data_IF_401714889782
#
_entry.id   IF_401714889782
#
_cell.length_a   1.000
_cell.length_b   1.000
_cell.length_c   1.000
_cell.angle_alpha   90.00
_cell.angle_beta   90.00
_cell.angle_gamma   90.00
#
_symmetry.space_group_name_H-M   'P 1'
#
loop_
_entity.id
_entity.type
_entity.pdbx_description
1 polymer ?
#
# COMPACT_ATOMS: atom_id res chain seq x y z
N UNK A 1 17.94 29.49 -7.31
CA UNK A 1 18.22 28.44 -8.51
C UNK A 1 18.08 27.15 -7.26
N UNK A 2 19.14 27.08 -6.69
CA UNK A 2 18.70 25.42 -5.45
C UNK A 2 17.61 25.50 -4.79
N UNK A 3 16.94 26.32 -4.49
CA UNK A 3 15.32 26.23 -3.31
C UNK A 3 14.58 25.82 -4.56
N UNK A 4 14.50 26.24 -5.24
CA UNK A 4 13.20 26.09 -6.55
C UNK A 4 13.37 24.39 -7.03
N UNK A 5 14.68 23.90 -7.49
CA UNK A 5 14.68 22.46 -7.24
C UNK A 5 14.66 21.67 -5.94
N UNK A 6 14.89 22.01 -4.80
CA UNK A 6 14.61 21.35 -3.54
C UNK A 6 12.75 21.03 -2.93
N UNK A 7 12.00 22.14 -3.64
CA UNK A 7 10.73 22.28 -3.71
C UNK A 7 9.81 21.17 -4.42
N UNK A 8 10.80 21.11 -5.71
CA UNK A 8 10.36 20.12 -6.53
C UNK A 8 10.32 18.50 -6.33
N UNK A 9 11.41 18.32 -5.76
CA UNK A 9 11.91 17.01 -5.13
C UNK A 9 11.47 16.51 -4.14
N UNK A 10 11.03 17.57 -3.24
CA UNK A 10 9.56 17.61 -2.09
C UNK A 10 8.41 16.65 -2.54
N UNK A 11 7.75 17.27 -3.33
CA UNK A 11 6.35 17.32 -3.98
C UNK A 11 6.46 15.99 -4.58
N UNK A 12 7.48 15.86 -5.18
CA UNK A 12 7.42 14.39 -6.21
C UNK A 12 7.95 13.10 -4.79
N UNK A 13 8.15 13.67 -3.68
CA UNK A 13 8.34 12.35 -3.16
C UNK A 13 6.72 12.33 -2.03
N UNK A 14 6.55 13.38 -1.59
CA UNK A 14 5.35 12.91 -0.68
C UNK A 14 4.02 12.92 -1.93
N UNK A 15 3.79 13.07 -3.04
CA UNK A 15 2.99 12.63 -4.19
C UNK A 15 3.53 10.79 -4.23
N UNK A 16 4.44 10.30 -4.43
CA UNK A 16 5.01 8.92 -4.82
C UNK A 16 4.44 8.51 -3.12
N UNK A 17 4.72 9.01 -2.11
CA UNK A 17 4.54 8.20 -0.78
C UNK A 17 2.97 8.14 -0.61
N UNK A 18 2.33 9.29 -0.96
CA UNK A 18 0.76 9.09 -0.86
C UNK A 18 0.35 8.64 -1.77
N UNK A 19 0.62 8.00 -3.11
CA UNK A 19 0.17 7.43 -4.23
C UNK A 19 -0.61 6.55 -3.83
N UNK A 20 -0.26 5.40 -3.14
CA UNK A 20 -1.30 4.12 -3.07
C UNK A 20 -2.54 4.94 -2.13
N UNK A 21 -2.11 5.02 -1.07
CA UNK A 21 -3.34 5.68 -0.34
C UNK A 21 -4.44 6.97 -0.87
N UNK A 22 -3.90 7.45 -1.57
CA UNK A 22 -4.67 8.05 -2.46
C UNK A 22 -5.54 7.75 -3.73
N UNK A 23 -5.08 6.28 -3.72
CA UNK A 23 -5.73 5.77 -4.97
C UNK A 23 -6.47 4.81 -4.33
N UNK A 24 -6.71 4.52 -3.11
CA UNK A 24 -7.68 3.85 -2.29
C UNK A 24 -9.05 4.37 -2.54
N UNK A 25 -9.14 5.05 -2.41
CA UNK A 25 -10.88 5.32 -2.61
C UNK A 25 -11.38 5.12 -4.57
N UNK A 26 -10.45 5.55 -5.34
CA UNK A 26 -11.04 5.16 -6.86
C UNK A 26 -10.48 3.62 -6.83
N UNK A 27 -9.55 2.65 -6.47
CA UNK A 27 -10.52 1.19 -5.99
C UNK A 27 -11.17 1.04 -6.08
N UNK A 28 -11.51 1.56 -4.31
CA UNK A 28 -13.13 1.12 -3.93
C UNK A 28 -14.18 1.36 -4.87
N UNK A 29 -14.49 2.43 -5.24
CA UNK A 29 -15.33 3.14 -6.43
C UNK A 29 -15.72 2.82 -7.32
N UNK A 30 -14.62 1.79 -8.08
CA UNK A 30 -13.83 1.34 -9.74
C UNK A 30 -14.43 -0.21 -8.80
N UNK A 31 -14.19 -0.92 -7.79
CA UNK A 31 -15.03 -2.09 -7.40
C UNK A 31 -16.10 -2.26 -7.11
N UNK A 32 -16.59 -1.22 -6.83
CA UNK A 32 -18.53 -1.26 -5.92
C UNK A 32 -18.89 -0.94 -7.46
N UNK A 33 -18.28 -0.19 -8.37
CA UNK A 33 -19.02 -0.49 -9.45
C UNK A 33 -19.07 -0.92 -10.31
N UNK A 34 -18.30 -1.95 -10.12
CA UNK A 34 -17.82 -3.17 -10.85
C UNK A 34 -17.21 -3.21 -12.33
N UNK A 35 -16.31 -1.85 -12.28
CA UNK A 35 -15.93 -1.86 -13.41
C UNK A 35 -14.46 -2.44 -13.60
N UNK A 36 -14.27 -2.80 -12.09
CA UNK A 36 -13.08 -3.79 -11.42
C UNK A 36 -13.82 -5.37 -11.28
N UNK A 37 -13.64 -6.38 -12.38
CA UNK A 37 -14.29 -7.70 -11.63
C UNK A 37 -13.04 -8.38 -11.62
N UNK A 38 -13.11 -8.85 -10.72
CA UNK A 38 -11.85 -9.90 -10.33
C UNK A 38 -12.63 -11.64 -10.09
N UNK A 39 -13.72 -11.94 -10.40
CA UNK A 39 -14.42 -12.50 -10.44
C UNK A 39 -15.01 -13.60 -9.09
N UNK A 40 -15.61 -12.28 -8.38
CA UNK A 40 -16.23 -12.41 -7.33
C UNK A 40 -17.63 -11.46 -6.84
N UNK A 41 -17.62 -10.96 -7.93
CA UNK A 41 -19.14 -10.18 -7.91
C UNK A 41 -18.91 -8.98 -7.20
N UNK A 42 -20.04 -9.43 -6.00
CA UNK A 42 -20.42 -8.12 -5.51
C UNK A 42 -19.42 -8.31 -4.01
N UNK A 43 -18.52 -9.62 -4.32
CA UNK A 43 -17.43 -9.55 -2.85
C UNK A 43 -16.23 -9.04 -3.29
N UNK A 44 -15.84 -8.59 -4.82
CA UNK A 44 -14.41 -7.89 -5.24
C UNK A 44 -14.09 -6.52 -4.08
N UNK A 45 -15.10 -6.30 -3.71
CA UNK A 45 -15.24 -5.08 -2.79
C UNK A 45 -14.38 -5.41 -1.63
N UNK A 46 -14.33 -6.94 -0.84
CA UNK A 46 -13.23 -7.46 -0.23
C UNK A 46 -12.06 -7.49 -0.43
N UNK A 47 -11.38 -7.39 -1.50
CA UNK A 47 -9.70 -6.94 -1.89
C UNK A 47 -9.86 -5.80 -2.02
N UNK A 48 -10.35 -4.88 -1.73
CA UNK A 48 -10.26 -3.42 -1.20
C UNK A 48 -9.75 -3.36 0.11
N UNK A 49 -10.10 -4.25 0.90
CA UNK A 49 -9.29 -4.44 2.45
C UNK A 49 -7.99 -4.81 2.70
N UNK A 50 -7.41 -5.81 2.36
CA UNK A 50 -6.12 -6.04 1.89
C UNK A 50 -5.06 -4.86 1.22
N UNK A 51 -5.97 -4.55 0.30
CA UNK A 51 -5.29 -2.85 -1.07
C UNK A 51 -5.07 -1.70 0.16
N UNK A 52 -6.52 -1.70 1.01
CA UNK A 52 -6.03 -0.46 2.14
C UNK A 52 -5.06 -0.55 3.20
N UNK A 53 -4.72 -1.88 3.85
CA UNK A 53 -4.07 -2.47 4.70
C UNK A 53 -2.89 -2.20 4.16
N UNK A 54 -2.31 -2.35 3.31
CA UNK A 54 -1.07 -2.52 2.22
C UNK A 54 -0.10 -0.58 2.13
N UNK A 55 -1.55 -0.22 1.30
CA UNK A 55 -1.23 1.26 1.44
C UNK A 55 -0.77 1.67 2.38
N UNK A 56 -1.61 1.97 3.82
CA UNK A 56 -1.19 2.49 4.69
C UNK A 56 -0.21 1.68 5.24
N UNK A 57 0.40 0.75 4.76
CA UNK A 57 1.63 0.44 5.60
C UNK A 57 2.78 0.69 5.04
N UNK A 58 2.67 0.91 3.83
CA UNK A 58 3.32 1.49 2.54
C UNK A 58 4.03 3.16 3.20
N UNK A 59 2.65 3.78 3.50
CA UNK A 59 2.51 5.17 3.71
C UNK A 59 3.48 5.51 4.95
N UNK A 60 2.93 4.64 6.25
CA UNK A 60 3.62 5.02 7.45
C UNK A 60 5.23 4.30 7.14
N UNK A 61 5.88 3.46 6.41
CA UNK A 61 7.19 2.63 6.32
C UNK A 61 7.73 3.76 5.77
N UNK A 62 7.15 4.79 4.79
CA UNK A 62 7.75 5.63 3.68
C UNK A 62 8.32 6.85 4.67
N UNK A 63 7.02 7.21 5.54
CA UNK A 63 6.81 8.77 6.29
C UNK A 63 8.51 8.19 7.23
N UNK A 64 8.62 6.73 7.71
CA UNK A 64 9.44 6.66 9.04
C UNK A 64 10.92 6.55 8.41
N UNK A 65 11.20 6.35 6.65
CA UNK A 65 12.45 6.44 6.35
C UNK A 65 12.49 8.19 5.74
N UNK A 66 11.29 8.77 5.36
CA UNK A 66 11.19 10.16 5.44
C UNK A 66 11.79 10.76 6.56
N UNK A 67 11.48 10.93 7.80
CA UNK A 67 12.33 10.68 9.01
C UNK A 67 13.57 10.87 9.12
N UNK A 68 13.99 9.44 8.42
CA UNK A 68 15.60 8.85 8.47
C UNK A 68 16.26 9.72 7.64
N UNK A 69 15.78 10.61 6.78
CA UNK A 69 16.52 11.30 5.46
C UNK A 69 16.74 10.57 4.88
N UNK A 70 16.27 9.27 4.11
CA UNK A 70 16.63 8.29 3.44
C UNK A 70 16.65 8.53 2.18
N UNK A 71 17.47 7.98 1.10
CA UNK A 71 17.44 8.56 -0.07
C UNK A 71 15.86 7.99 -0.85
N UNK A 72 15.57 8.82 -1.85
CA UNK A 72 14.02 8.20 -2.77
C UNK A 72 13.41 6.81 -3.05
N UNK A 73 14.68 6.36 -3.78
CA UNK A 73 14.37 4.74 -4.11
C UNK A 73 14.32 4.50 -3.39
N UNK A 74 15.36 4.15 -1.96
CA UNK A 74 15.44 3.13 -0.75
C UNK A 74 14.11 3.23 0.03
N UNK A 75 14.18 4.71 0.20
CA UNK A 75 12.62 4.30 0.95
C UNK A 75 10.94 3.88 0.21
N UNK A 76 11.22 4.27 -0.93
CA UNK A 76 10.22 3.22 -2.12
C UNK A 76 10.23 1.93 -2.09
N UNK A 77 11.50 1.46 -1.60
CA UNK A 77 11.68 0.27 -2.01
C UNK A 77 11.54 -0.50 -0.57
N UNK A 78 11.73 0.22 0.58
CA UNK A 78 11.79 -0.49 1.98
C UNK A 78 10.13 -0.76 2.07
N UNK A 79 9.25 0.80 1.81
CA UNK A 79 7.65 0.93 2.15
C UNK A 79 7.10 -0.42 1.28
N UNK A 80 7.48 -0.85 -0.28
CA UNK A 80 6.87 -1.60 -1.17
C UNK A 80 7.47 -2.99 -0.65
N UNK A 81 8.27 -3.30 0.19
CA UNK A 81 9.02 -4.23 0.28
C UNK A 81 8.13 -4.75 1.71
N UNK A 82 8.33 -4.11 3.00
CA UNK A 82 7.33 -4.35 4.21
C UNK A 82 6.04 -4.10 4.01
N UNK A 83 5.38 -3.20 3.44
CA UNK A 83 4.16 -3.33 3.12
C UNK A 83 3.68 -5.11 2.56
N UNK A 84 4.54 -5.47 1.67
CA UNK A 84 4.26 -6.42 0.79
C UNK A 84 4.55 -8.09 1.96
N UNK A 85 5.74 -7.50 2.37
CA UNK A 85 6.38 -9.03 3.61
C UNK A 85 5.28 -9.14 5.15
N UNK A 86 4.69 -7.58 5.19
CA UNK A 86 3.73 -7.78 6.50
C UNK A 86 2.44 -8.23 5.60
N UNK A 87 1.66 -8.33 4.86
CA UNK A 87 0.67 -8.68 4.10
C UNK A 87 0.77 -10.35 3.79
N UNK A 88 1.86 -10.85 3.19
CA UNK A 88 2.39 -11.70 2.85
C UNK A 88 2.57 -13.17 4.33
N UNK A 89 3.44 -12.14 5.09
CA UNK A 89 3.06 -12.66 6.77
C UNK A 89 1.64 -12.92 7.28
N UNK A 90 0.64 -12.06 7.05
CA UNK A 90 -0.35 -12.19 7.79
C UNK A 90 -1.60 -13.20 7.01
N UNK A 91 -1.41 -13.52 5.31
CA UNK A 91 -1.74 -14.42 4.87
C UNK A 91 -1.65 -15.77 5.18
N UNK A 92 -0.21 -15.97 5.49
CA UNK A 92 0.33 -17.60 5.76
C UNK A 92 -0.41 -17.72 7.14
N UNK A 93 0.06 -16.75 8.13
CA UNK A 93 -0.68 -16.96 9.39
C UNK A 93 -2.03 -17.36 9.52
N UNK A 94 -2.96 -16.78 8.85
CA UNK A 94 -4.38 -16.85 8.37
C UNK A 94 -4.85 -18.18 7.66
N UNK A 95 -3.63 -18.46 6.91
CA UNK A 95 -3.74 -19.85 6.02
C UNK A 95 -3.28 -21.08 6.76
N UNK A 96 -2.78 -21.15 7.78
CA UNK A 96 -1.99 -21.92 9.11
C UNK A 96 -2.85 -22.30 10.26
N UNK A 97 -3.65 -21.58 10.45
CA UNK A 97 -4.63 -20.82 11.41
C UNK A 97 -6.04 -22.19 10.97
N UNK A 98 -6.30 -21.50 9.32
CA UNK A 98 -7.56 -21.95 9.02
C UNK A 98 -7.13 -23.68 9.03
N UNK A 99 -5.89 -23.91 8.42
CA UNK A 99 -5.53 -25.60 8.15
C UNK A 99 -5.39 -26.34 9.46
N UNK A 100 -5.00 -25.63 10.41
CA UNK A 100 -4.54 -26.02 12.30
C UNK A 100 -6.51 -26.76 12.82
N UNK A 101 -7.05 -25.63 12.38
CA UNK A 101 -8.76 -25.81 13.19
C UNK A 101 -9.77 -26.81 12.33
N UNK A 102 -9.15 -27.45 11.10
CA UNK A 102 -9.74 -28.47 10.67
C UNK A 102 -9.51 -29.48 10.76
N UNK A 103 -8.74 -29.85 11.91
CA UNK A 103 -8.39 -31.42 12.31
C UNK A 103 -9.12 -32.06 13.27
#
# INVERSE_FOLDING_TARGET
MKDSMAHNNTIVRLALGLLPLALTPAVFFLLAEGYLNLGGGCKDIWAAVPWGLWSLNYFVIWLLCWRRGTSLPRSLAWAAGGATAMLTMVFLILNLYARGGRG
#
